data_IF_167822268230
#
_entry.id   IF_167822268230
#
_cell.length_a   1.000
_cell.length_b   1.000
_cell.length_c   1.000
_cell.angle_alpha   90.00
_cell.angle_beta   90.00
_cell.angle_gamma   90.00
#
_symmetry.space_group_name_H-M   'P 1'
#
loop_
_entity.id
_entity.type
_entity.pdbx_description
1 polymer ?
#
# COMPACT_ATOMS: atom_id res chain seq x y z
N UNK A 1 -41.88 -32.16 30.36
CA UNK A 1 -41.93 -31.29 29.15
C UNK A 1 -40.79 -29.36 29.68
N UNK A 2 -40.14 -29.14 29.63
CA UNK A 2 -39.31 -27.85 30.78
C UNK A 2 -39.10 -27.03 29.51
N UNK A 3 -40.63 -25.90 29.29
CA UNK A 3 -40.54 -24.83 28.45
C UNK A 3 -39.01 -23.74 28.82
N UNK A 4 -38.15 -23.68 28.01
CA UNK A 4 -36.68 -22.76 28.82
C UNK A 4 -37.64 -21.49 27.97
N UNK A 5 -37.60 -20.66 29.30
CA UNK A 5 -38.11 -19.28 29.13
C UNK A 5 -36.94 -18.54 28.95
N UNK A 6 -36.31 -18.26 27.64
CA UNK A 6 -35.52 -17.40 27.07
C UNK A 6 -35.92 -15.72 27.36
N UNK A 7 -35.05 -15.25 28.42
CA UNK A 7 -35.65 -13.47 28.42
C UNK A 7 -35.06 -12.65 27.57
N UNK A 8 -35.75 -11.50 27.21
CA UNK A 8 -35.73 -11.17 25.81
C UNK A 8 -34.39 -10.00 26.62
N UNK A 9 -34.10 -9.75 27.49
CA UNK A 9 -32.41 -9.05 28.31
C UNK A 9 -31.69 -9.84 27.23
N UNK A 10 -31.42 -10.98 27.59
CA UNK A 10 -30.36 -12.09 26.44
C UNK A 10 -30.16 -11.93 25.25
N UNK A 11 -31.66 -11.79 24.54
CA UNK A 11 -31.56 -11.49 23.23
C UNK A 11 -30.55 -10.37 22.68
N UNK A 12 -31.23 -9.11 23.72
CA UNK A 12 -30.62 -7.82 23.06
C UNK A 12 -29.13 -7.77 23.18
N UNK A 13 -28.39 -8.09 24.69
CA UNK A 13 -27.06 -7.88 24.91
C UNK A 13 -26.68 -8.87 23.98
N UNK A 14 -26.79 -9.84 23.25
CA UNK A 14 -26.24 -10.37 22.32
C UNK A 14 -26.23 -9.65 20.55
N UNK A 15 -27.23 -9.04 20.33
CA UNK A 15 -27.63 -7.96 19.55
C UNK A 15 -26.52 -7.02 19.18
N UNK A 16 -26.54 -6.52 20.72
CA UNK A 16 -25.60 -4.92 20.84
C UNK A 16 -24.24 -5.78 20.88
N UNK A 17 -23.85 -7.01 21.42
CA UNK A 17 -22.10 -7.50 21.24
C UNK A 17 -22.13 -7.86 19.59
N UNK A 18 -22.78 -8.67 19.08
CA UNK A 18 -22.76 -8.57 17.18
C UNK A 18 -22.01 -7.29 16.70
N UNK A 19 -23.21 -6.04 17.25
CA UNK A 19 -22.71 -4.89 16.47
C UNK A 19 -21.80 -4.39 16.62
N UNK A 20 -21.04 -4.51 17.76
CA UNK A 20 -20.20 -3.94 18.21
C UNK A 20 -18.66 -4.76 17.45
N UNK A 21 -18.70 -5.76 17.24
CA UNK A 21 -18.17 -6.53 16.93
C UNK A 21 -17.66 -6.23 15.44
N UNK A 22 -19.11 -6.04 14.51
CA UNK A 22 -19.46 -5.62 13.21
C UNK A 22 -18.17 -4.00 12.86
N UNK A 23 -18.15 -3.31 14.24
CA UNK A 23 -16.98 -1.90 13.76
C UNK A 23 -16.09 -2.19 14.31
N UNK A 24 -15.52 -3.10 14.53
CA UNK A 24 -14.20 -3.33 15.14
C UNK A 24 -13.35 -3.21 13.64
N UNK A 25 -14.43 -4.63 12.39
CA UNK A 25 -13.60 -4.55 10.96
C UNK A 25 -13.15 -3.72 9.93
N UNK A 26 -13.31 -2.39 10.36
CA UNK A 26 -13.28 -0.90 9.90
C UNK A 26 -11.69 -0.35 9.59
N UNK A 27 -10.73 -0.88 10.51
CA UNK A 27 -9.49 -0.18 10.60
C UNK A 27 -8.33 -0.65 9.68
N UNK A 28 -8.58 -1.59 8.78
CA UNK A 28 -7.34 -1.55 7.86
C UNK A 28 -7.09 -0.60 7.22
N UNK A 29 -5.92 -0.18 7.15
CA UNK A 29 -5.14 1.15 6.13
C UNK A 29 -5.25 0.61 4.72
N UNK A 30 -6.23 1.24 3.86
CA UNK A 30 -5.74 1.08 1.83
C UNK A 30 -4.58 0.87 2.02
N UNK A 31 -3.85 -0.10 0.74
CA UNK A 31 -2.17 0.41 0.47
C UNK A 31 -2.65 1.39 -0.94
N UNK A 32 -1.84 2.62 -0.56
CA UNK A 32 -1.80 3.00 -1.63
C UNK A 32 -0.48 3.26 -2.76
N UNK A 33 -0.76 2.89 -4.30
CA UNK A 33 0.50 2.87 -5.17
C UNK A 33 0.48 4.44 -5.81
N UNK A 34 1.20 4.39 -6.41
CA UNK A 34 1.69 5.53 -7.45
C UNK A 34 2.02 4.59 -9.02
N UNK A 35 0.94 4.94 -10.05
CA UNK A 35 1.16 3.92 -11.12
C UNK A 35 1.36 4.52 -12.36
N UNK A 36 1.92 4.74 -12.79
CA UNK A 36 2.45 5.16 -14.24
C UNK A 36 2.40 4.41 -15.42
N UNK A 37 1.72 5.02 -16.39
CA UNK A 37 1.49 4.17 -17.92
C UNK A 37 1.75 4.94 -19.26
N UNK A 38 2.48 4.12 -19.86
CA UNK A 38 2.38 4.26 -20.94
C UNK A 38 2.06 3.24 -22.50
N UNK A 39 1.53 3.63 -23.15
CA UNK A 39 0.37 2.45 -23.87
C UNK A 39 -0.22 2.30 -25.31
N UNK A 40 0.23 2.17 -26.01
CA UNK A 40 -0.26 1.84 -27.34
C UNK A 40 -0.58 0.33 -27.92
N UNK A 41 -1.54 -0.10 -27.03
CA UNK A 41 -1.79 -1.81 -26.63
C UNK A 41 -3.47 -1.30 -27.96
N UNK A 42 -3.56 -2.25 -28.96
CA UNK A 42 -4.79 -1.80 -29.65
C UNK A 42 -5.81 -3.04 -28.91
N UNK A 43 -7.25 -2.61 -29.13
CA UNK A 43 -8.24 -3.24 -28.25
C UNK A 43 -7.88 -4.64 -28.07
N UNK A 44 -8.45 -5.33 -27.15
CA UNK A 44 -8.22 -7.02 -26.92
C UNK A 44 -9.21 -7.64 -27.84
N UNK A 45 -8.56 -8.24 -28.24
CA UNK A 45 -8.72 -9.25 -30.14
C UNK A 45 -8.43 -11.00 -29.36
N UNK A 46 -8.73 -11.63 -28.18
CA UNK A 46 -8.11 -12.80 -27.88
C UNK A 46 -6.65 -13.19 -28.36
N UNK A 47 -5.59 -12.00 -27.91
CA UNK A 47 -4.38 -12.30 -28.63
C UNK A 47 -3.23 -13.22 -27.19
N UNK A 48 -3.08 -14.32 -28.00
CA UNK A 48 -2.28 -15.17 -26.93
C UNK A 48 -0.82 -14.15 -26.29
N UNK A 49 -0.56 -14.32 -25.02
CA UNK A 49 0.48 -13.90 -24.03
C UNK A 49 1.11 -14.77 -23.43
N UNK A 50 2.35 -14.44 -23.20
CA UNK A 50 3.16 -15.04 -22.18
C UNK A 50 3.93 -14.02 -21.24
N UNK A 51 4.08 -14.46 -19.48
CA UNK A 51 4.81 -13.70 -18.73
C UNK A 51 6.39 -14.33 -18.68
N UNK A 52 6.85 -13.49 -18.87
CA UNK A 52 8.50 -13.60 -18.68
C UNK A 52 9.22 -12.91 -17.57
N UNK A 53 10.60 -13.40 -16.58
CA UNK A 53 11.42 -12.62 -15.99
C UNK A 53 11.51 -11.21 -16.73
N UNK A 54 11.88 -10.20 -16.73
CA UNK A 54 12.70 -9.01 -16.99
C UNK A 54 13.91 -9.17 -16.61
N UNK A 55 14.15 -9.89 -15.75
CA UNK A 55 15.55 -9.73 -15.06
C UNK A 55 15.59 -11.23 -14.85
N UNK A 56 17.27 -12.03 -15.76
CA UNK A 56 17.30 -13.52 -15.77
C UNK A 56 17.54 -14.01 -14.49
N UNK A 57 17.84 -13.11 -13.75
CA UNK A 57 18.14 -13.96 -12.33
C UNK A 57 16.70 -14.08 -11.60
N UNK A 58 15.80 -13.74 -11.79
CA UNK A 58 14.48 -14.46 -11.17
C UNK A 58 13.46 -15.49 -12.42
N UNK A 59 14.44 -16.11 -13.85
CA UNK A 59 13.86 -17.19 -14.53
C UNK A 59 13.36 -18.07 -13.53
N UNK A 60 12.34 -18.99 -13.53
CA UNK A 60 12.46 -19.93 -12.96
C UNK A 60 12.32 -20.24 -11.43
N UNK A 61 11.87 -18.91 -10.81
CA UNK A 61 12.49 -19.21 -9.33
C UNK A 61 10.42 -19.40 -9.27
N UNK A 62 10.54 -19.82 -7.83
CA UNK A 62 9.07 -19.99 -7.63
C UNK A 62 8.22 -19.24 -7.16
N UNK A 63 8.88 -18.44 -6.56
CA UNK A 63 8.11 -16.87 -5.98
C UNK A 63 7.73 -16.68 -7.18
N UNK A 64 8.63 -16.31 -8.60
CA UNK A 64 8.49 -15.75 -9.58
C UNK A 64 7.15 -16.05 -10.48
N UNK A 65 7.03 -17.24 -10.43
CA UNK A 65 6.01 -18.18 -10.80
C UNK A 65 4.59 -17.91 -10.19
N UNK A 66 4.39 -17.32 -8.72
CA UNK A 66 3.46 -17.07 -7.96
C UNK A 66 2.90 -15.61 -8.78
N UNK A 67 3.53 -14.91 -8.33
CA UNK A 67 3.39 -13.55 -9.53
C UNK A 67 2.90 -13.12 -10.24
N UNK A 68 3.72 -14.32 -11.54
CA UNK A 68 3.51 -13.91 -12.73
C UNK A 68 2.01 -14.48 -12.82
N UNK A 69 1.66 -15.36 -12.38
CA UNK A 69 0.10 -15.99 -12.43
C UNK A 69 -1.04 -15.07 -11.81
N UNK A 70 -0.45 -13.82 -11.03
CA UNK A 70 -1.16 -13.26 -10.42
C UNK A 70 -1.39 -12.05 -11.56
N UNK A 71 -0.44 -11.87 -12.41
CA UNK A 71 -0.34 -10.96 -13.59
C UNK A 71 -0.71 -11.38 -15.28
N UNK A 72 -0.48 -12.38 -15.48
CA UNK A 72 -1.68 -13.65 -16.27
C UNK A 72 -3.56 -13.75 -15.95
N UNK A 73 -3.40 -14.00 -14.33
CA UNK A 73 -5.15 -14.29 -14.21
C UNK A 73 -5.78 -12.46 -14.55
N UNK A 74 -4.72 -11.35 -14.21
CA UNK A 74 -5.45 -9.68 -14.76
C UNK A 74 -5.47 -9.86 -15.97
N UNK A 75 -4.56 -10.48 -16.90
CA UNK A 75 -4.58 -9.99 -18.33
C UNK A 75 -5.57 -10.56 -18.87
N UNK A 76 -5.90 -11.73 -17.71
CA UNK A 76 -7.17 -12.69 -18.97
C UNK A 76 -8.19 -12.00 -18.56
N UNK A 77 -8.75 -11.60 -17.81
CA UNK A 77 -9.77 -10.70 -17.30
C UNK A 77 -9.81 -9.55 -18.21
N UNK A 78 -8.78 -9.10 -18.74
CA UNK A 78 -9.22 -7.71 -19.77
C UNK A 78 -8.92 -8.65 -20.97
N UNK A 79 -9.60 -10.24 -21.43
CA UNK A 79 -9.44 -10.72 -22.87
C UNK A 79 -8.47 -10.74 -23.77
N UNK A 80 -6.99 -11.20 -22.64
CA UNK A 80 -5.95 -11.99 -23.50
C UNK A 80 -6.21 -13.24 -23.02
N UNK A 81 -5.46 -13.80 -23.75
CA UNK A 81 -4.94 -15.81 -24.24
C UNK A 81 -3.65 -15.93 -22.90
N UNK A 82 -3.82 -16.21 -22.03
CA UNK A 82 -2.69 -17.01 -21.42
C UNK A 82 -2.02 -18.32 -22.19
N UNK A 83 -1.03 -18.44 -22.65
CA UNK A 83 0.10 -19.68 -22.95
C UNK A 83 1.17 -19.75 -21.93
N UNK A 84 1.74 -21.39 -21.90
CA UNK A 84 2.79 -21.56 -21.02
C UNK A 84 3.73 -21.63 -21.89
N UNK A 85 4.09 -21.21 -23.16
CA UNK A 85 4.89 -21.09 -24.08
C UNK A 85 4.97 -20.19 -24.64
N UNK A 86 6.60 -19.25 -23.93
CA UNK A 86 6.76 -17.61 -25.18
C UNK A 86 6.95 -17.81 -25.88
N UNK A 87 6.89 -19.20 -26.99
CA UNK A 87 7.65 -19.13 -28.42
C UNK A 87 6.19 -19.35 -28.94
N UNK A 88 5.27 -19.33 -28.65
CA UNK A 88 4.28 -19.67 -29.24
C UNK A 88 2.80 -18.03 -28.85
N UNK A 89 3.28 -17.25 -27.85
CA UNK A 89 2.74 -15.95 -27.80
C UNK A 89 3.06 -14.72 -28.78
N UNK A 90 1.82 -14.07 -28.65
CA UNK A 90 1.92 -12.96 -30.01
C UNK A 90 2.32 -12.19 -29.30
N UNK A 91 2.12 -11.94 -27.79
CA UNK A 91 2.54 -11.03 -26.65
C UNK A 91 3.27 -11.44 -25.68
N UNK A 92 4.30 -10.94 -25.30
CA UNK A 92 5.53 -11.50 -24.70
C UNK A 92 5.31 -9.81 -23.28
N UNK A 93 5.07 -10.64 -21.91
CA UNK A 93 4.89 -9.77 -20.94
C UNK A 93 5.89 -9.52 -20.25
N UNK A 94 7.06 -8.87 -19.74
CA UNK A 94 8.12 -8.81 -19.37
C UNK A 94 7.50 -8.19 -17.84
N UNK A 95 7.94 -9.13 -16.88
CA UNK A 95 7.74 -8.52 -15.34
C UNK A 95 8.96 -8.53 -14.70
N UNK A 96 9.08 -7.39 -13.92
CA UNK A 96 9.81 -7.29 -12.62
C UNK A 96 9.14 -6.93 -11.27
N UNK A 97 9.85 -6.95 -9.93
CA UNK A 97 9.34 -6.74 -9.21
C UNK A 97 10.57 -6.59 -7.93
N UNK A 98 10.10 -5.69 -6.84
CA UNK A 98 11.39 -5.61 -5.84
C UNK A 98 10.69 -4.66 -4.59
N UNK A 99 11.69 -4.72 -3.59
CA UNK A 99 11.62 -3.81 -2.48
C UNK A 99 13.44 -3.12 -2.50
N UNK A 100 13.23 -1.85 -1.99
CA UNK A 100 14.96 -1.28 -2.09
C UNK A 100 14.98 -1.81 -0.30
N UNK A 101 16.73 -1.38 0.13
CA UNK A 101 16.83 -1.92 1.73
C UNK A 101 15.96 -1.04 2.65
N UNK A 102 15.19 -0.11 2.42
CA UNK A 102 14.77 1.06 3.10
C UNK A 102 15.56 1.82 3.73
N UNK A 103 15.09 2.89 3.90
CA UNK A 103 15.26 4.25 4.70
C UNK A 103 14.83 4.36 5.65
N UNK A 104 16.11 4.80 6.86
CA UNK A 104 15.29 5.20 8.23
C UNK A 104 14.36 6.29 8.50
N UNK A 105 13.56 6.91 8.57
CA UNK A 105 12.77 7.89 8.97
C UNK A 105 12.68 8.23 10.36
N UNK A 106 12.96 9.10 11.06
CA UNK A 106 12.81 10.00 12.19
C UNK A 106 11.71 10.84 12.62
N UNK A 107 10.50 10.36 13.44
CA UNK A 107 9.47 11.57 13.58
C UNK A 107 9.94 11.42 15.25
N UNK A 108 9.62 13.03 15.54
CA UNK A 108 9.53 13.66 16.73
C UNK A 108 7.74 13.49 17.01
N UNK A 109 7.80 12.77 18.26
CA UNK A 109 6.18 12.90 18.92
C UNK A 109 6.46 13.85 19.82
N UNK A 110 7.07 14.68 20.09
CA UNK A 110 6.76 15.83 21.13
C UNK A 110 6.04 16.59 20.37
N UNK A 111 5.60 17.33 21.09
CA UNK A 111 4.59 18.92 20.95
C UNK A 111 5.36 19.67 20.68
N UNK A 112 6.32 19.37 19.53
CA UNK A 112 7.33 20.58 18.93
C UNK A 112 6.79 20.93 17.33
N UNK A 113 5.65 22.19 17.32
CA UNK A 113 5.64 23.07 16.25
C UNK A 113 5.20 22.66 15.05
N UNK A 114 4.01 22.47 14.49
CA UNK A 114 3.47 22.15 13.41
C UNK A 114 3.51 23.56 12.78
N UNK A 115 4.48 23.25 11.35
CA UNK A 115 4.93 24.39 10.97
C UNK A 115 3.56 24.68 10.04
N UNK A 116 2.64 24.24 9.86
CA UNK A 116 1.35 24.51 9.29
C UNK A 116 0.23 25.38 10.47
N UNK A 117 0.38 25.22 11.24
CA UNK A 117 -0.34 26.46 12.44
C UNK A 117 0.68 27.41 13.06
N UNK A 118 1.25 27.39 12.75
CA UNK A 118 2.67 28.66 13.39
C UNK A 118 2.57 30.34 12.61
N UNK A 119 2.51 30.12 11.52
CA UNK A 119 1.90 31.97 11.65
C UNK A 119 0.62 32.35 12.36
N UNK A 120 -0.02 31.65 12.47
CA UNK A 120 -1.70 32.07 13.57
C UNK A 120 -1.34 32.38 15.35
N UNK A 121 -0.31 32.26 15.46
CA UNK A 121 0.03 32.43 17.21
C UNK A 121 0.59 33.78 17.15
N UNK A 122 0.82 34.39 16.18
CA UNK A 122 1.59 35.88 16.45
C UNK A 122 1.27 37.15 16.82
N UNK A 123 -0.16 37.08 16.86
CA UNK A 123 -1.14 38.49 17.58
C UNK A 123 -1.16 38.10 18.59
N UNK A 124 -0.75 38.25 19.14
CA UNK A 124 -0.91 38.25 20.87
C UNK A 124 0.15 39.08 21.69
N UNK A 125 0.72 39.61 21.22
CA UNK A 125 1.45 40.71 21.78
C UNK A 125 1.19 41.99 22.40
N UNK A 126 1.03 42.06 23.40
CA UNK A 126 0.68 42.86 24.51
C UNK A 126 0.58 42.41 25.96
N UNK A 127 1.80 42.64 26.48
CA UNK A 127 2.30 42.70 27.72
C UNK A 127 3.93 42.49 27.98
N UNK A 128 3.57 44.15 28.54
CA UNK A 128 4.54 44.71 29.33
C UNK A 128 4.80 44.16 30.90
N UNK A 129 6.34 44.10 30.72
CA UNK A 129 6.23 43.81 32.62
C UNK A 129 7.63 43.48 32.15
N UNK A 130 9.00 44.17 32.92
CA UNK A 130 10.12 43.84 33.37
C UNK A 130 10.27 43.05 34.52
N UNK A 131 9.83 41.80 35.14
CA UNK A 131 10.40 41.40 36.86
C UNK A 131 10.92 40.60 36.80
N UNK A 132 12.45 40.69 37.25
CA UNK A 132 12.96 40.24 38.26
C UNK A 132 13.62 39.20 37.86
N UNK A 133 14.65 39.20 37.86
CA UNK A 133 15.95 37.82 38.16
C UNK A 133 16.20 37.58 39.47
N UNK A 134 15.39 36.81 39.98
CA UNK A 134 15.21 36.41 41.58
C UNK A 134 17.14 35.09 41.46
N UNK A 135 17.55 35.44 42.88
CA UNK A 135 18.87 34.14 42.83
C UNK A 135 18.34 32.83 43.15
N UNK A 136 17.11 32.38 43.05
CA UNK A 136 16.88 31.44 43.53
C UNK A 136 16.08 30.30 42.68
N UNK A 137 17.41 29.88 42.15
CA UNK A 137 16.81 28.63 40.74
C UNK A 137 17.41 27.49 41.13
N UNK A 138 16.89 27.25 42.34
CA UNK A 138 17.45 25.39 42.42
C UNK A 138 16.39 25.41 41.71
N UNK A 139 16.65 24.32 40.40
CA UNK A 139 16.40 23.73 39.65
C UNK A 139 15.43 22.34 40.34
N UNK A 140 14.30 22.55 40.35
CA UNK A 140 13.38 21.31 40.47
C UNK A 140 13.43 20.66 39.04
N UNK A 141 14.28 19.22 39.48
CA UNK A 141 14.09 18.43 37.89
C UNK A 141 12.31 17.87 38.48
N UNK A 142 11.42 18.16 37.68
CA UNK A 142 10.52 17.63 37.63
C UNK A 142 9.92 16.82 36.71
N UNK A 143 10.14 14.88 36.99
CA UNK A 143 10.15 13.92 35.76
C UNK A 143 8.87 14.09 34.91
N UNK A 144 7.82 14.99 35.44
CA UNK A 144 6.60 14.95 35.02
C UNK A 144 6.60 15.85 34.04
N UNK A 145 7.59 16.48 33.68
CA UNK A 145 7.45 17.90 32.28
C UNK A 145 8.93 17.25 31.73
N UNK A 146 9.68 16.53 32.06
CA UNK A 146 10.64 15.95 31.13
C UNK A 146 10.48 14.86 30.66
N UNK A 147 9.04 14.87 29.58
CA UNK A 147 8.36 13.58 28.72
C UNK A 147 8.89 13.95 27.62
N UNK A 148 10.51 13.68 27.79
CA UNK A 148 11.11 13.77 26.40
C UNK A 148 10.87 13.75 25.39
N UNK A 149 10.57 14.27 24.30
CA UNK A 149 10.12 14.22 23.05
C UNK A 149 10.89 12.54 22.37
N UNK A 150 9.70 12.07 22.05
CA UNK A 150 10.08 10.40 22.00
C UNK A 150 10.48 10.89 20.58
N UNK A 151 11.43 10.22 20.38
CA UNK A 151 12.41 10.11 18.84
C UNK A 151 11.83 9.12 18.75
N UNK A 152 10.72 8.55 17.56
CA UNK A 152 10.49 7.28 17.23
C UNK A 152 11.10 7.19 15.58
N UNK A 153 12.37 6.42 15.31
CA UNK A 153 12.45 5.91 14.36
C UNK A 153 12.00 4.67 13.36
N UNK A 154 11.70 4.80 12.60
CA UNK A 154 10.98 3.50 11.69
C UNK A 154 11.55 3.86 10.43
N UNK A 155 11.64 2.18 9.69
CA UNK A 155 12.68 1.94 8.08
C UNK A 155 11.14 2.05 7.54
N UNK A 156 11.09 2.88 6.38
CA UNK A 156 10.29 2.89 5.21
C UNK A 156 10.92 1.89 4.10
N UNK A 157 10.38 1.28 3.39
CA UNK A 157 10.56 0.59 2.13
C UNK A 157 9.96 1.20 0.66
N UNK A 158 10.70 1.16 -0.30
CA UNK A 158 9.72 1.88 -1.45
C UNK A 158 9.93 0.12 -2.48
N UNK A 159 8.94 -0.03 -3.11
CA UNK A 159 8.41 -1.55 -3.56
C UNK A 159 8.27 -1.37 -4.74
N UNK A 160 8.18 -1.78 -5.64
CA UNK A 160 8.10 -1.89 -7.50
C UNK A 160 7.44 -2.70 -8.22
N UNK A 161 6.50 -2.66 -9.03
CA UNK A 161 6.60 -3.80 -10.25
C UNK A 161 6.83 -2.63 -10.98
N UNK A 162 7.44 -3.39 -12.48
CA UNK A 162 7.62 -3.08 -13.91
C UNK A 162 7.00 -3.92 -14.42
N UNK A 163 6.27 -3.40 -15.79
CA UNK A 163 5.54 -4.56 -16.72
C UNK A 163 5.87 -4.16 -17.68
N UNK A 164 6.06 -4.68 -18.65
CA UNK A 164 6.55 -4.27 -20.34
C UNK A 164 5.60 -5.53 -21.18
N UNK A 165 5.09 -5.18 -22.15
CA UNK A 165 3.90 -5.92 -23.16
C UNK A 165 4.70 -5.26 -24.29
N UNK A 166 5.76 -6.50 -25.35
CA UNK A 166 5.77 -6.26 -26.10
C UNK A 166 5.57 -7.17 -27.36
N UNK A 167 5.48 -6.92 -28.52
CA UNK A 167 4.85 -7.71 -29.61
C UNK A 167 5.67 -8.50 -30.08
N UNK A 168 5.91 -10.16 -30.03
CA UNK A 168 6.46 -10.73 -30.08
C UNK A 168 7.35 -10.67 -31.66
N UNK A 169 6.52 -10.34 -32.59
CA UNK A 169 6.83 -10.56 -33.80
C UNK A 169 8.46 -9.91 -34.44
N UNK A 170 8.43 -8.35 -33.93
CA UNK A 170 9.07 -7.09 -33.88
C UNK A 170 9.77 -6.75 -33.01
N UNK A 171 9.66 -7.26 -31.50
CA UNK A 171 9.72 -6.89 -30.41
C UNK A 171 9.06 -5.22 -29.81
N UNK A 172 8.47 -4.50 -30.91
CA UNK A 172 7.86 -3.62 -30.68
C UNK A 172 7.07 -3.50 -28.90
N UNK A 173 7.43 -2.64 -28.09
CA UNK A 173 6.91 -2.41 -27.00
C UNK A 173 5.47 -1.34 -27.38
N UNK A 174 4.49 -2.48 -26.73
CA UNK A 174 3.03 -1.69 -26.62
C UNK A 174 2.48 -1.06 -25.36
N UNK A 175 3.38 -1.73 -24.31
CA UNK A 175 2.93 -1.03 -22.84
C UNK A 175 4.19 -1.03 -21.99
N UNK A 176 4.05 0.13 -21.15
CA UNK A 176 5.39 0.28 -20.20
C UNK A 176 4.25 0.67 -19.18
N UNK A 177 4.39 -0.07 -17.75
CA UNK A 177 4.01 0.49 -16.42
C UNK A 177 4.90 0.19 -14.94
N UNK A 178 4.59 1.45 -14.65
CA UNK A 178 5.38 1.05 -13.33
C UNK A 178 4.62 1.42 -12.41
N UNK A 179 4.25 0.81 -10.96
CA UNK A 179 3.67 1.05 -9.94
C UNK A 179 4.43 0.66 -8.55
N UNK A 180 4.57 1.89 -7.83
CA UNK A 180 5.37 2.15 -6.53
C UNK A 180 4.49 2.22 -5.50
N UNK A 181 5.10 1.77 -4.41
CA UNK A 181 4.48 2.23 -2.98
C UNK A 181 5.67 2.19 -2.12
N UNK A 182 5.50 3.35 -1.15
CA UNK A 182 6.15 3.08 0.00
C UNK A 182 5.33 2.74 1.58
N UNK A 183 5.86 1.86 2.39
CA UNK A 183 5.17 1.59 3.51
C UNK A 183 6.29 0.91 4.26
N UNK A 184 5.95 0.28 5.37
CA UNK A 184 6.69 -0.13 6.29
C UNK A 184 6.74 -1.05 6.56
N UNK A 185 6.43 -2.00 5.52
CA UNK A 185 7.07 -3.64 5.60
C UNK A 185 7.56 -3.55 4.21
N UNK A 186 8.35 -5.11 4.36
CA UNK A 186 9.48 -5.19 2.97
C UNK A 186 9.07 -6.02 2.49
N UNK A 187 7.57 -7.08 3.05
CA UNK A 187 7.09 -8.23 2.45
C UNK A 187 6.49 -8.13 0.93
N UNK A 188 7.37 -9.20 0.34
CA UNK A 188 6.99 -8.89 -1.46
C UNK A 188 5.65 -10.06 -1.48
N UNK A 189 5.36 -11.22 -0.22
CA UNK A 189 3.74 -11.76 -0.42
C UNK A 189 2.86 -10.93 -0.24
N UNK A 190 2.97 -9.62 0.72
CA UNK A 190 1.94 -8.59 0.87
C UNK A 190 1.82 -7.54 -0.12
N UNK A 191 3.25 -7.08 -0.75
CA UNK A 191 3.56 -6.21 -1.66
C UNK A 191 3.17 -6.29 -3.03
N UNK A 192 3.31 -7.05 -3.54
CA UNK A 192 3.40 -7.68 -4.77
C UNK A 192 1.83 -7.82 -5.57
N UNK A 193 1.16 -8.73 -4.61
CA UNK A 193 -0.33 -8.56 -5.11
C UNK A 193 -1.17 -7.31 -5.13
N UNK A 194 -0.56 -6.49 -3.75
CA UNK A 194 -1.51 -5.09 -4.24
C UNK A 194 -0.69 -4.44 -5.26
N UNK A 195 0.09 -4.47 -5.64
CA UNK A 195 1.18 -3.63 -6.55
C UNK A 195 0.25 -3.98 -7.99
N UNK A 196 0.52 -5.21 -8.02
CA UNK A 196 -0.56 -5.70 -9.22
C UNK A 196 -1.65 -5.29 -9.41
N UNK A 197 -2.53 -5.32 -8.37
CA UNK A 197 -4.25 -4.69 -8.48
C UNK A 197 -3.96 -3.53 -8.90
N UNK A 198 -3.06 -2.53 -8.20
CA UNK A 198 -2.82 -0.81 -8.49
C UNK A 198 -2.93 -1.37 -9.94
N UNK A 199 -1.78 -1.76 -10.85
CA UNK A 199 -1.19 -1.93 -12.05
C UNK A 199 -2.36 -2.05 -13.02
N UNK A 200 -3.45 -3.08 -12.38
CA UNK A 200 -4.79 -3.33 -13.16
C UNK A 200 -5.55 -2.77 -12.70
N UNK A 201 -5.81 -1.84 -11.81
CA UNK A 201 -6.89 -0.88 -11.67
C UNK A 201 -6.83 0.29 -13.12
N UNK A 202 -8.23 0.54 -13.67
CA UNK A 202 -8.45 0.78 -15.04
C UNK A 202 -7.30 0.77 -16.12
N UNK A 203 -7.18 -0.55 -16.02
CA UNK A 203 -5.88 -0.39 -17.32
C UNK A 203 -6.84 -0.61 -18.78
N UNK A 204 -6.43 -0.11 -19.90
CA UNK A 204 -4.61 0.04 -19.87
C UNK A 204 -4.55 1.31 -19.12
N UNK A 205 -5.68 2.24 -19.08
CA UNK A 205 -5.31 3.92 -19.19
C UNK A 205 -4.93 4.59 -19.63
N UNK A 206 -4.56 6.24 -19.52
CA UNK A 206 -4.44 7.05 -20.44
C UNK A 206 -2.98 6.91 -20.64
N UNK A 207 -2.35 7.34 -21.69
CA UNK A 207 -0.53 7.08 -21.40
C UNK A 207 -0.52 8.61 -20.96
N UNK A 208 1.18 8.11 -20.35
CA UNK A 208 1.50 9.20 -19.75
C UNK A 208 1.37 10.09 -18.71
N UNK A 209 0.12 9.26 -17.98
CA UNK A 209 -0.38 9.40 -16.98
C UNK A 209 0.30 8.85 -15.61
N UNK A 210 0.55 9.57 -14.75
CA UNK A 210 0.96 9.26 -13.39
C UNK A 210 -0.87 9.34 -12.25
N UNK A 211 -0.82 8.28 -11.34
CA UNK A 211 -2.01 8.55 -10.66
C UNK A 211 -1.64 7.36 -9.47
N UNK A 212 -2.62 8.17 -8.23
CA UNK A 212 -2.34 7.56 -7.14
C UNK A 212 -3.46 6.54 -6.73
N UNK A 213 -3.27 4.95 -6.87
CA UNK A 213 -4.53 4.22 -6.86
C UNK A 213 -4.25 3.49 -5.11
N UNK A 214 -5.49 3.63 -4.55
CA UNK A 214 -6.04 3.15 -3.53
C UNK A 214 -6.32 1.45 -3.37
N UNK A 215 -5.81 0.82 -2.85
CA UNK A 215 -6.31 -0.65 -3.03
C UNK A 215 -6.70 -1.42 -1.62
N UNK A 216 -7.86 -1.33 -1.76
CA UNK A 216 -8.64 -1.64 -0.43
C UNK A 216 -8.24 -3.00 0.45
N UNK A 217 -8.05 -2.59 1.58
CA UNK A 217 -7.51 -3.99 2.02
C UNK A 217 -8.12 -4.94 1.76
N UNK A 218 -7.36 -6.15 1.20
CA UNK A 218 -7.95 -7.61 1.43
C UNK A 218 -8.51 -8.68 2.67
N UNK A 219 -10.11 -8.73 2.75
CA UNK A 219 -10.46 -8.88 3.59
C UNK A 219 -10.07 -10.34 3.92
N UNK A 220 -9.36 -10.41 5.43
CA UNK A 220 -8.74 -11.44 5.71
C UNK A 220 -9.59 -12.37 6.32
N UNK A 221 -9.94 -13.60 5.50
CA UNK A 221 -10.68 -14.28 4.82
C UNK A 221 -10.20 -15.43 6.58
N UNK A 222 -11.23 -14.86 7.72
CA UNK A 222 -11.02 -16.17 8.97
C UNK A 222 -10.72 -17.35 8.93
N UNK A 223 -9.55 -17.55 9.18
CA UNK A 223 -8.93 -19.32 8.79
C UNK A 223 -9.92 -19.93 9.70
N UNK A 224 -11.02 -20.58 9.42
CA UNK A 224 -11.69 -21.37 9.80
C UNK A 224 -11.27 -22.73 10.21
N UNK A 225 -10.31 -22.70 11.44
CA UNK A 225 -9.47 -24.23 11.75
C UNK A 225 -11.18 -25.02 12.52
#
# INVERSE_FOLDING_TARGET
>A
MFATHSSPFGRIKLAAASLLLLGLAACAAPFNANVSRFQALPAPAGQSFAVVADDPGMAGGIEFGQYARLVEAKLAQQGYVPTGDPAKAQLIVRFDYGVDKGRERVRSTGFGYDPFWGPWQGYGRFGYGPFRRGPWGYGFYDPWFDRGSAVESYTVYTSGIDMKIERRADGQRLFEGKAEAISTSNRLPYLVPNLVEAMFTNFPGNSGETVRISVAPEKQQARRN
#
